data_IF_892850420996
#
_entry.id   IF_892850420996
#
_cell.length_a   1.000
_cell.length_b   1.000
_cell.length_c   1.000
_cell.angle_alpha   90.00
_cell.angle_beta   90.00
_cell.angle_gamma   90.00
#
_symmetry.space_group_name_H-M   'P 1'
#
loop_
_entity.id
_entity.type
_entity.pdbx_description
1 polymer ?
#
# COMPACT_ATOMS: atom_id res chain seq x y z
N UNK A 1 -0.38 -34.46 -4.69
CA UNK A 1 -0.80 -33.66 -3.94
C UNK A 1 -2.62 -33.28 -4.32
N UNK A 2 -3.13 -33.45 -3.48
CA UNK A 2 -4.94 -32.89 -3.82
C UNK A 2 -4.62 -31.55 -4.27
N UNK A 3 -5.70 -31.71 -5.22
CA UNK A 3 -5.39 -29.61 -6.03
C UNK A 3 -6.20 -28.80 -4.82
N UNK A 4 -5.98 -27.55 -4.24
CA UNK A 4 -6.48 -26.78 -3.60
C UNK A 4 -7.27 -25.84 -4.52
N UNK A 5 -8.58 -25.27 -3.90
CA UNK A 5 -9.19 -24.32 -4.87
C UNK A 5 -8.41 -22.95 -5.28
N UNK A 6 -7.37 -22.32 -3.90
CA UNK A 6 -7.25 -21.27 -4.40
C UNK A 6 -5.15 -21.32 -3.86
N UNK A 7 -4.30 -21.32 -4.71
CA UNK A 7 -3.01 -20.82 -4.12
C UNK A 7 -3.04 -19.56 -3.66
N UNK A 8 -2.36 -18.68 -2.75
CA UNK A 8 -1.81 -18.10 -2.99
C UNK A 8 -0.32 -17.63 -2.92
N UNK A 9 0.36 -17.05 -3.50
CA UNK A 9 1.84 -16.73 -3.59
C UNK A 9 2.19 -15.41 -3.07
N UNK A 10 2.87 -15.61 -1.98
CA UNK A 10 3.28 -14.32 -1.29
C UNK A 10 2.38 -14.19 0.16
N UNK A 11 2.99 -13.85 1.44
CA UNK A 11 2.40 -13.92 2.70
C UNK A 11 2.92 -12.55 2.85
N UNK A 12 2.61 -11.36 2.11
CA UNK A 12 2.90 -10.15 2.49
C UNK A 12 1.77 -9.83 3.03
N UNK A 13 1.21 -8.31 3.48
CA UNK A 13 -0.16 -7.49 3.91
C UNK A 13 -1.43 -8.46 2.65
N UNK A 14 -0.51 -8.01 1.75
CA UNK A 14 -1.79 -8.16 0.74
C UNK A 14 -2.00 -9.95 0.47
N UNK A 15 -1.53 -10.94 0.45
CA UNK A 15 -1.85 -12.41 0.25
C UNK A 15 -2.19 -12.33 1.20
N UNK A 16 -1.47 -12.23 2.39
CA UNK A 16 -2.65 -12.45 3.96
C UNK A 16 -3.78 -11.98 3.76
N UNK A 17 -3.98 -10.59 3.54
CA UNK A 17 -5.27 -10.04 3.98
C UNK A 17 -6.49 -10.93 2.61
N UNK A 18 -5.97 -11.47 1.69
CA UNK A 18 -6.55 -12.61 0.80
C UNK A 18 -7.44 -13.94 1.37
N UNK A 19 -6.30 -14.38 1.67
CA UNK A 19 -6.38 -15.57 2.35
C UNK A 19 -7.01 -15.99 3.70
N UNK A 20 -6.58 -14.63 4.13
CA UNK A 20 -7.40 -14.43 5.44
C UNK A 20 -9.20 -14.63 5.27
N UNK A 21 -9.24 -13.64 4.36
CA UNK A 21 -10.85 -13.26 3.95
C UNK A 21 -11.61 -14.57 3.32
N UNK A 22 -10.69 -15.07 2.04
CA UNK A 22 -10.88 -16.14 1.22
C UNK A 22 -11.52 -17.42 2.11
N UNK A 23 -10.68 -17.82 3.23
CA UNK A 23 -10.75 -18.67 4.76
C UNK A 23 -11.75 -18.51 5.41
N UNK A 24 -12.47 -17.25 5.54
CA UNK A 24 -13.50 -16.77 6.22
C UNK A 24 -14.68 -17.42 5.61
N UNK A 25 -14.51 -16.94 4.31
CA UNK A 25 -15.27 -17.92 2.81
C UNK A 25 -15.60 -19.16 3.06
N UNK A 26 -14.80 -20.16 3.64
CA UNK A 26 -14.83 -21.48 3.31
C UNK A 26 -14.41 -21.73 2.08
N UNK A 27 -13.30 -21.06 1.28
CA UNK A 27 -12.38 -21.73 0.26
C UNK A 27 -11.51 -22.55 0.96
N UNK A 28 -11.03 -23.80 0.25
CA UNK A 28 -9.86 -24.32 0.56
C UNK A 28 -8.54 -23.36 -0.19
N UNK A 29 -7.88 -23.25 0.75
CA UNK A 29 -6.80 -21.91 0.44
C UNK A 29 -5.52 -22.88 0.64
N UNK A 30 -4.35 -22.32 -0.13
CA UNK A 30 -3.11 -22.81 0.69
C UNK A 30 -2.44 -21.26 0.54
N UNK A 31 -1.47 -20.92 1.05
CA UNK A 31 -0.63 -20.18 1.55
C UNK A 31 1.19 -20.09 1.56
N UNK A 32 1.57 -19.94 0.37
CA UNK A 32 3.41 -20.15 0.23
C UNK A 32 3.80 -18.81 0.21
N UNK A 33 5.03 -18.73 0.64
CA UNK A 33 6.24 -17.46 1.01
C UNK A 33 7.59 -18.23 0.82
N UNK A 34 8.49 -17.28 -0.06
CA UNK A 34 9.65 -17.79 -0.41
C UNK A 34 10.45 -17.50 0.75
N UNK A 35 10.65 -16.56 2.07
CA UNK A 35 11.43 -16.09 3.08
C UNK A 35 10.91 -17.38 4.01
N UNK A 36 12.15 -18.04 4.74
CA UNK A 36 12.06 -18.66 6.07
C UNK A 36 11.00 -17.39 6.99
N UNK A 37 11.43 -16.37 7.05
CA UNK A 37 11.17 -15.74 8.36
C UNK A 37 10.49 -14.33 7.64
N UNK A 38 9.35 -13.46 8.71
CA UNK A 38 9.18 -12.33 8.65
C UNK A 38 9.81 -11.02 8.36
N UNK A 39 9.83 -11.02 7.41
CA UNK A 39 10.74 -9.74 6.90
C UNK A 39 10.33 -8.75 7.67
N UNK A 40 11.79 -7.90 8.29
CA UNK A 40 11.87 -6.61 9.44
C UNK A 40 11.26 -5.50 8.62
N UNK A 41 11.25 -5.37 7.12
CA UNK A 41 11.07 -3.97 6.57
C UNK A 41 9.50 -3.66 6.22
N UNK A 42 9.24 -2.02 6.99
CA UNK A 42 8.01 -1.71 7.26
C UNK A 42 8.27 -0.72 6.39
N UNK A 43 7.35 -0.42 5.33
CA UNK A 43 7.30 0.83 3.94
C UNK A 43 5.77 1.47 4.99
N UNK A 44 5.26 0.66 4.59
CA UNK A 44 3.56 0.93 4.73
C UNK A 44 2.61 1.11 5.86
N UNK A 45 2.11 2.12 6.71
CA UNK A 45 1.56 2.37 8.37
C UNK A 45 0.54 2.46 8.01
N UNK A 46 -0.67 2.83 6.95
CA UNK A 46 -1.99 3.77 7.16
C UNK A 46 -2.91 2.44 5.97
N UNK A 47 -3.95 2.38 6.88
CA UNK A 47 -4.90 1.52 6.51
C UNK A 47 -5.90 2.68 6.40
N UNK A 48 -6.29 2.78 5.15
CA UNK A 48 -7.40 3.91 4.69
C UNK A 48 -8.96 3.26 4.99
N UNK A 49 -10.16 3.79 5.43
CA UNK A 49 -11.56 3.68 5.25
C UNK A 49 -11.88 2.81 4.59
N UNK A 50 -12.29 2.53 3.15
CA UNK A 50 -12.22 1.28 2.28
C UNK A 50 -11.40 0.26 2.34
N UNK A 51 -10.53 0.00 3.07
CA UNK A 51 -9.87 -1.07 3.50
C UNK A 51 -9.93 -1.68 4.65
N UNK A 52 -10.35 -0.39 6.05
CA UNK A 52 -10.97 -1.35 6.87
C UNK A 52 -12.46 -1.77 6.62
N UNK A 53 -12.96 -1.25 6.31
CA UNK A 53 -14.56 -1.97 6.08
C UNK A 53 -13.96 -3.36 5.12
N UNK A 54 -13.66 -2.89 4.42
CA UNK A 54 -13.61 -4.80 3.76
C UNK A 54 -12.91 -5.42 4.05
N UNK A 55 -11.81 -5.53 5.11
CA UNK A 55 -11.02 -6.33 6.29
C UNK A 55 -12.19 -6.70 7.19
N UNK A 56 -13.55 -6.19 7.77
CA UNK A 56 -14.58 -6.83 8.53
C UNK A 56 -15.05 -8.06 7.89
N UNK A 57 -14.58 -8.85 6.69
CA UNK A 57 -15.32 -9.69 6.56
C UNK A 57 -14.29 -11.11 7.03
N UNK A 58 -13.03 -10.47 7.35
CA UNK A 58 -12.26 -11.68 7.85
C UNK A 58 -12.28 -11.36 9.50
N UNK A 59 -12.65 -10.48 10.07
CA UNK A 59 -12.44 -10.42 11.41
C UNK A 59 -11.18 -9.46 11.56
N UNK A 60 -10.73 -9.14 10.72
CA UNK A 60 -9.19 -8.23 10.93
C UNK A 60 -9.00 -6.99 11.29
N UNK A 61 -10.14 -6.30 10.81
CA UNK A 61 -10.36 -4.79 11.43
C UNK A 61 -10.22 -4.58 13.11
N UNK A 62 -10.76 -5.65 13.46
CA UNK A 62 -10.72 -5.41 15.22
C UNK A 62 -9.60 -5.13 15.69
N UNK A 63 -8.85 -6.76 15.18
CA UNK A 63 -7.38 -6.70 15.70
C UNK A 63 -6.16 -5.42 15.27
N UNK A 64 -6.47 -5.32 13.81
CA UNK A 64 -5.71 -3.56 13.60
C UNK A 64 -6.43 -2.53 14.07
N UNK A 65 -7.48 -1.94 14.72
CA UNK A 65 -8.11 -0.82 15.18
C UNK A 65 -7.51 -1.02 16.91
N UNK A 66 -7.49 -2.04 17.32
CA UNK A 66 -6.71 -2.19 18.88
C UNK A 66 -4.93 -1.85 19.27
N UNK A 67 -4.72 -1.84 18.20
CA UNK A 67 -3.19 -1.68 17.62
C UNK A 67 -2.74 -0.46 17.00
N UNK A 68 -3.74 0.47 16.18
CA UNK A 68 -3.82 1.65 15.48
C UNK A 68 -3.78 2.82 16.36
N UNK A 69 -2.97 3.91 15.76
CA UNK A 69 -3.50 5.56 16.17
C UNK A 69 -4.21 5.85 14.61
N UNK A 70 -5.82 6.52 14.80
CA UNK A 70 -7.05 6.65 14.47
C UNK A 70 -6.63 8.01 14.05
N UNK A 71 -6.40 8.35 12.92
CA UNK A 71 -5.88 9.54 12.19
C UNK A 71 -7.45 10.01 11.58
N UNK A 72 -7.75 10.57 12.39
CA UNK A 72 -9.01 11.67 11.94
C UNK A 72 -8.89 12.96 11.04
N UNK A 73 -7.50 13.55 10.88
CA UNK A 73 -7.16 14.96 10.29
C UNK A 73 -5.77 14.46 9.78
N UNK A 74 -5.15 14.85 8.79
CA UNK A 74 -3.80 15.32 8.25
C UNK A 74 -4.05 17.07 7.72
N UNK A 75 -2.87 17.46 7.84
CA UNK A 75 -3.05 18.93 8.27
C UNK A 75 -1.73 19.07 6.52
N UNK A 76 -1.80 20.00 5.64
CA UNK A 76 -0.26 20.08 4.86
C UNK A 76 0.14 21.85 5.24
N UNK A 77 1.31 21.88 5.46
CA UNK A 77 2.03 23.28 6.06
C UNK A 77 3.04 23.87 5.09
N UNK A 78 3.25 24.60 4.96
CA UNK A 78 4.40 25.68 4.68
C UNK A 78 4.86 26.52 5.56
N UNK A 79 5.70 27.01 5.45
CA UNK A 79 6.51 28.16 6.08
C UNK A 79 6.33 28.59 7.77
N UNK A 80 5.73 27.27 8.31
CA UNK A 80 4.94 27.11 9.93
C UNK A 80 3.77 27.25 9.65
N UNK A 81 3.13 27.48 8.66
CA UNK A 81 1.42 28.10 8.31
C UNK A 81 0.67 26.53 7.90
N UNK A 82 -0.57 26.80 8.15
CA UNK A 82 -2.07 25.85 7.61
C UNK A 82 -1.58 26.14 6.15
N UNK A 83 -1.89 25.56 5.35
CA UNK A 83 -2.19 25.21 4.25
C UNK A 83 -3.73 24.35 4.51
N UNK A 84 -3.67 24.11 4.17
CA UNK A 84 -4.82 22.83 4.44
C UNK A 84 -5.27 21.71 5.50
N UNK A 85 -6.31 21.41 5.38
CA UNK A 85 -6.26 20.13 6.60
C UNK A 85 -7.37 19.38 6.34
N UNK A 86 -7.14 18.09 5.74
CA UNK A 86 -8.07 17.17 5.07
C UNK A 86 -8.66 16.74 6.76
N UNK A 87 -10.25 16.61 6.84
CA UNK A 87 -10.90 16.04 7.71
C UNK A 87 -11.67 14.51 7.09
N UNK A 88 -10.94 13.45 7.45
CA UNK A 88 -11.62 12.41 7.68
C UNK A 88 -12.33 11.84 8.54
N UNK A 89 -12.62 12.68 9.29
CA UNK A 89 -13.52 12.41 10.59
C UNK A 89 -15.27 13.43 10.16
N UNK A 90 -15.32 13.92 8.86
CA UNK A 90 -15.92 14.32 7.73
C UNK A 90 -16.69 13.60 6.83
N UNK A 91 -16.20 12.25 6.45
CA UNK A 91 -16.13 11.50 5.58
C UNK A 91 -17.74 10.69 6.20
N UNK A 92 -18.76 10.18 4.80
CA UNK A 92 -19.58 9.48 5.64
C UNK A 92 -19.03 7.77 5.34
N UNK A 93 -18.84 7.17 6.17
CA UNK A 93 -17.63 6.14 6.22
C UNK A 93 -18.43 5.54 7.09
N UNK A 94 -17.59 4.10 7.34
CA UNK A 94 -17.92 3.46 8.60
C UNK A 94 -16.33 3.18 9.17
N UNK A 95 -15.42 3.94 8.73
CA UNK A 95 -14.23 3.96 9.51
C UNK A 95 -13.83 5.53 8.52
N UNK A 96 -14.41 6.52 9.24
CA UNK A 96 -14.02 7.71 8.75
C UNK A 96 -12.50 8.34 9.55
N UNK A 97 -11.40 7.74 9.69
CA UNK A 97 -10.05 7.90 9.81
C UNK A 97 -9.15 7.15 8.85
N UNK A 98 -7.81 7.08 9.04
CA UNK A 98 -6.94 6.19 8.41
C UNK A 98 -6.18 5.45 9.99
N UNK A 99 -6.48 4.20 10.17
CA UNK A 99 -6.32 3.72 10.67
C UNK A 99 -3.94 3.43 10.50
N UNK A 100 -3.04 4.05 11.67
CA UNK A 100 -2.13 4.14 11.18
C UNK A 100 -1.42 3.02 12.41
N UNK A 101 -0.88 1.91 11.62
CA UNK A 101 0.11 1.22 12.81
C UNK A 101 1.91 0.18 11.89
N UNK A 102 2.40 -0.03 12.59
CA UNK A 102 3.44 -1.00 11.93
C UNK A 102 3.06 -1.29 10.82
N UNK A 103 3.39 -1.55 9.35
CA UNK A 103 3.09 -2.80 8.67
C UNK A 103 3.21 -4.22 9.18
N UNK A 104 4.70 -4.59 10.66
CA UNK A 104 4.81 -5.48 11.74
C UNK A 104 3.39 -6.15 11.98
N UNK A 105 2.94 -5.33 12.43
CA UNK A 105 1.16 -5.32 13.67
C UNK A 105 0.16 -6.12 12.49
N UNK A 106 0.07 -4.97 11.22
CA UNK A 106 -0.99 -5.45 10.37
C UNK A 106 -0.50 -6.87 9.61
N UNK A 107 0.66 -7.43 9.71
CA UNK A 107 0.97 -8.74 8.60
C UNK A 107 0.64 -9.68 10.14
N UNK A 108 1.21 -9.77 11.43
CA UNK A 108 0.58 -10.83 12.34
C UNK A 108 -0.88 -11.01 12.85
N UNK A 109 -1.59 -9.67 12.61
CA UNK A 109 -3.17 -9.71 12.51
C UNK A 109 -3.54 -10.65 11.70
N UNK A 110 -3.14 -10.43 10.74
CA UNK A 110 -3.48 -11.26 9.23
C UNK A 110 -2.91 -12.45 9.36
N UNK A 111 -1.95 -12.54 9.30
CA UNK A 111 -1.48 -14.06 9.95
C UNK A 111 -2.11 -15.12 11.40
N UNK A 112 -2.48 -14.84 12.08
CA UNK A 112 -3.47 -15.01 12.75
C UNK A 112 -4.61 -15.32 12.11
N UNK A 113 -5.14 -14.73 11.34
CA UNK A 113 -6.54 -15.04 10.34
C UNK A 113 -6.73 -16.07 9.15
N UNK A 114 -5.10 -15.74 8.65
CA UNK A 114 -5.21 -16.72 7.21
C UNK A 114 -4.56 -18.39 7.43
N UNK A 115 -4.70 -19.15 6.71
CA UNK A 115 -4.30 -20.70 6.81
C UNK A 115 -3.14 -20.61 6.96
N UNK A 116 -1.96 -21.74 7.75
CA UNK A 116 -0.99 -21.84 7.93
C UNK A 116 0.08 -21.48 6.58
N UNK A 117 0.71 -20.51 7.10
CA UNK A 117 1.96 -20.20 5.82
C UNK A 117 2.60 -21.40 5.61
N UNK A 118 3.02 -21.99 4.61
CA UNK A 118 3.83 -22.39 3.72
C UNK A 118 5.16 -22.16 4.11
N UNK A 119 6.03 -21.63 4.40
CA UNK A 119 7.57 -20.83 4.32
C UNK A 119 8.91 -21.33 3.77
N UNK A 120 9.37 -21.13 3.20
CA UNK A 120 10.72 -21.77 2.19
C UNK A 120 10.46 -21.86 0.70
N UNK A 121 9.04 -21.75 0.55
CA UNK A 121 8.59 -22.31 -0.83
C UNK A 121 8.75 -21.36 -1.84
N UNK A 122 9.87 -21.64 -2.94
CA UNK A 122 9.93 -20.67 -4.20
C UNK A 122 9.12 -21.08 -5.14
N UNK A 123 8.20 -20.24 -5.77
CA UNK A 123 7.76 -20.83 -6.72
C UNK A 123 8.56 -20.13 -8.03
N UNK A 124 8.82 -20.99 -8.93
CA UNK A 124 9.90 -20.66 -9.96
C UNK A 124 8.76 -20.88 -11.55
N UNK A 125 7.81 -21.16 -11.43
CA UNK A 125 6.83 -21.27 -13.03
C UNK A 125 5.40 -21.81 -12.50
N UNK A 126 4.44 -21.30 -13.40
CA UNK A 126 2.93 -21.27 -13.57
C UNK A 126 2.65 -22.02 -14.67
N UNK A 127 2.14 -22.67 -14.71
CA UNK A 127 1.54 -23.43 -16.15
C UNK A 127 0.34 -23.95 -15.84
N UNK A 128 -0.93 -23.17 -16.94
CA UNK A 128 -1.80 -23.64 -17.15
C UNK A 128 -2.59 -24.95 -17.86
N UNK A 129 -3.36 -25.83 -16.79
CA UNK A 129 -3.78 -26.61 -17.50
C UNK A 129 -5.28 -26.44 -17.57
N UNK A 130 -5.85 -27.79 -18.48
CA UNK A 130 -7.63 -27.73 -18.30
C UNK A 130 -8.42 -27.32 -17.42
N UNK A 131 -7.85 -27.84 -16.42
CA UNK A 131 -8.80 -27.92 -14.93
C UNK A 131 -8.43 -27.06 -13.78
N UNK A 132 -6.86 -26.54 -14.18
CA UNK A 132 -6.06 -25.73 -12.88
C UNK A 132 -4.72 -24.87 -13.40
N UNK A 133 -3.97 -24.60 -12.18
CA UNK A 133 -2.89 -24.54 -12.62
C UNK A 133 -1.57 -25.30 -12.26
N UNK A 134 -0.53 -25.39 -12.37
CA UNK A 134 0.49 -26.40 -11.72
C UNK A 134 1.81 -25.36 -12.12
N UNK A 135 2.19 -25.50 -10.52
CA UNK A 135 2.57 -24.61 -10.32
C UNK A 135 4.08 -24.81 -9.48
N UNK A 136 5.24 -24.73 -10.08
CA UNK A 136 6.60 -25.22 -10.06
C UNK A 136 7.18 -24.74 -9.20
N UNK A 137 7.76 -25.69 -8.15
CA UNK A 137 8.12 -25.45 -6.74
C UNK A 137 9.71 -25.79 -6.54
N UNK A 138 10.64 -24.63 -6.68
CA UNK A 138 12.07 -25.23 -6.51
C UNK A 138 12.52 -26.18 -5.09
N UNK A 139 13.34 -27.52 -5.43
CA UNK A 139 13.48 -28.52 -4.79
C UNK A 139 12.43 -29.39 -3.81
N UNK A 140 11.51 -29.18 -4.73
CA UNK A 140 10.70 -30.27 -3.89
C UNK A 140 9.07 -30.20 -5.14
N UNK A 141 7.99 -31.35 -5.12
CA UNK A 141 7.22 -31.42 -6.06
C UNK A 141 6.36 -30.41 -6.21
N UNK A 142 5.59 -30.27 -7.47
CA UNK A 142 4.58 -29.19 -8.17
C UNK A 142 2.97 -29.30 -7.31
N UNK A 143 2.95 -28.32 -6.72
CA UNK A 143 1.52 -27.75 -6.33
C UNK A 143 0.70 -27.80 -7.46
N UNK A 144 -0.75 -28.10 -7.19
CA UNK A 144 -1.94 -27.80 -8.25
C UNK A 144 -2.54 -27.27 -7.59
N UNK A 145 -3.46 -25.88 -8.07
CA UNK A 145 -4.22 -24.72 -7.54
C UNK A 145 -5.70 -25.04 -8.95
N UNK A 146 -6.52 -24.90 -8.59
CA UNK A 146 -7.86 -24.49 -9.44
C UNK A 146 -7.46 -22.87 -10.13
N UNK A 147 -7.35 -22.14 -8.55
CA UNK A 147 -6.93 -20.46 -9.40
C UNK A 147 -5.16 -20.48 -9.01
N UNK A 148 -4.44 -19.87 -9.03
CA UNK A 148 -3.30 -19.22 -8.34
C UNK A 148 -3.12 -17.47 -8.30
N UNK A 149 -3.20 -16.76 -7.13
CA UNK A 149 -3.03 -15.44 -7.07
C UNK A 149 -1.41 -15.23 -6.56
N UNK A 150 -0.88 -14.43 -7.44
CA UNK A 150 0.26 -13.78 -7.01
C UNK A 150 -0.03 -12.64 -6.74
N UNK A 151 0.82 -12.95 -5.06
CA UNK A 151 0.92 -11.75 -4.47
C UNK A 151 2.27 -11.18 -3.57
N UNK A 152 3.77 -12.03 -4.05
CA UNK A 152 5.15 -11.94 -4.11
C UNK A 152 5.65 -10.49 -4.26
N UNK A 153 4.93 -9.77 -4.39
CA UNK A 153 5.53 -8.54 -4.83
C UNK A 153 5.83 -7.83 -5.89
N UNK A 154 6.64 -7.16 -6.28
CA UNK A 154 7.76 -6.98 -6.98
C UNK A 154 7.31 -7.80 -7.86
N UNK A 155 8.79 -8.55 -7.33
CA UNK A 155 9.66 -9.99 -7.75
C UNK A 155 8.78 -11.25 -8.43
N UNK A 156 7.64 -11.25 -7.83
CA UNK A 156 6.25 -11.92 -8.47
C UNK A 156 6.16 -11.97 -10.07
N UNK A 157 6.60 -10.41 -10.24
CA UNK A 157 6.36 -10.16 -12.17
C UNK A 157 6.62 -11.23 -13.02
N UNK A 158 8.25 -11.59 -12.83
CA UNK A 158 8.60 -12.71 -13.64
C UNK A 158 7.80 -14.07 -13.58
N UNK A 159 7.16 -14.55 -12.67
CA UNK A 159 6.01 -15.36 -13.14
C UNK A 159 4.45 -15.33 -13.67
N UNK A 160 4.51 -14.58 -13.92
CA UNK A 160 3.08 -13.80 -14.67
C UNK A 160 3.56 -13.21 -16.34
N UNK A 161 4.39 -12.64 -16.11
CA UNK A 161 4.86 -11.27 -17.29
C UNK A 161 6.07 -11.58 -18.06
N UNK A 162 6.60 -11.45 -19.07
CA UNK A 162 7.84 -11.33 -20.01
C UNK A 162 8.54 -10.45 -19.46
N UNK A 163 9.88 -10.71 -19.72
CA UNK A 163 10.87 -9.35 -19.20
C UNK A 163 10.10 -8.15 -20.37
N UNK A 164 10.06 -6.75 -20.22
CA UNK A 164 9.64 -5.76 -20.51
C UNK A 164 8.30 -5.81 -20.28
N UNK A 165 7.50 -6.35 -19.77
CA UNK A 165 6.29 -6.21 -20.30
C UNK A 165 5.47 -5.41 -19.35
N UNK A 166 5.92 -5.17 -17.97
CA UNK A 166 5.47 -4.12 -17.27
C UNK A 166 6.64 -3.42 -16.87
N UNK A 167 6.51 -2.20 -17.73
CA UNK A 167 7.02 -0.62 -17.81
C UNK A 167 7.26 -0.28 -16.26
N UNK A 168 8.61 -0.49 -15.91
CA UNK A 168 8.61 0.09 -14.52
C UNK A 168 9.74 1.92 -14.89
N UNK A 169 9.22 2.44 -14.51
CA UNK A 169 9.69 4.20 -14.39
C UNK A 169 10.34 4.11 -13.20
N UNK A 170 11.44 4.74 -12.95
CA UNK A 170 12.34 4.84 -11.48
C UNK A 170 12.01 7.13 -11.79
N UNK A 171 11.74 6.99 -10.39
CA UNK A 171 12.24 8.51 -10.30
C UNK A 171 13.21 8.77 -9.53
N UNK A 172 13.80 10.05 -10.23
CA UNK A 172 15.38 10.24 -9.62
C UNK A 172 15.88 10.51 -8.36
N UNK A 173 14.07 10.70 -7.57
CA UNK A 173 13.86 11.27 -6.65
C UNK A 173 14.13 10.26 -5.37
N UNK A 174 15.22 10.20 -4.11
CA UNK A 174 15.59 10.23 -3.12
C UNK A 174 14.97 10.18 -1.72
N UNK A 175 14.57 9.28 -0.58
CA UNK A 175 13.57 9.92 0.34
C UNK A 175 14.66 9.04 2.04
N UNK A 176 14.51 9.88 2.77
CA UNK A 176 15.39 9.37 3.96
C UNK A 176 13.51 8.80 4.82
N UNK A 177 13.84 7.86 5.84
CA UNK A 177 12.85 7.74 6.86
C UNK A 177 13.27 6.68 7.96
N UNK A 178 12.41 7.21 9.25
CA UNK A 178 12.97 6.69 10.64
C UNK A 178 11.50 6.74 10.88
N UNK A 179 11.73 5.73 12.25
CA UNK A 179 10.52 5.73 13.40
C UNK A 179 10.97 6.11 14.40
N UNK A 180 10.76 7.22 14.81
CA UNK A 180 11.28 7.96 15.93
C UNK A 180 9.80 8.77 16.94
N UNK A 181 10.59 8.47 18.19
CA UNK A 181 9.92 9.62 19.29
C UNK A 181 9.59 10.81 18.91
N UNK A 182 8.62 11.53 19.00
CA UNK A 182 8.06 12.78 18.19
C UNK A 182 7.06 13.23 19.24
N UNK A 183 6.58 14.44 19.44
CA UNK A 183 5.28 14.71 20.43
C UNK A 183 4.69 15.06 18.74
N UNK A 184 3.34 15.23 19.46
CA UNK A 184 2.72 16.36 17.87
C UNK A 184 1.04 15.36 17.48
N UNK A 185 0.76 14.31 18.74
CA UNK A 185 -0.67 13.94 18.83
C UNK A 185 -0.93 13.00 17.53
N UNK A 186 -2.08 12.99 17.47
CA UNK A 186 -2.59 11.68 16.26
C UNK A 186 -2.75 12.68 14.36
N UNK A 187 -2.36 13.16 14.65
CA UNK A 187 -2.50 14.15 13.47
C UNK A 187 -0.82 13.76 12.67
N UNK A 188 -1.45 13.35 11.47
CA UNK A 188 -0.85 13.55 10.16
C UNK A 188 -0.35 15.04 9.87
N UNK A 189 0.58 15.21 9.70
CA UNK A 189 1.61 16.49 8.70
C UNK A 189 2.56 16.16 7.47
N UNK A 190 1.92 17.23 6.37
CA UNK A 190 2.94 17.16 5.57
C UNK A 190 3.52 18.73 5.30
N UNK A 191 5.00 18.82 5.33
CA UNK A 191 5.36 20.27 5.71
C UNK A 191 6.20 20.05 3.91
N UNK A 192 5.50 21.36 3.46
CA UNK A 192 5.51 21.54 1.99
C UNK A 192 6.86 22.54 1.90
N UNK A 193 7.97 22.41 2.21
CA UNK A 193 9.25 23.24 2.58
C UNK A 193 9.43 23.88 0.97
N UNK A 194 10.30 24.92 0.94
CA UNK A 194 10.98 25.16 -0.15
C UNK A 194 12.22 24.25 0.12
N UNK A 195 13.17 23.72 0.25
CA UNK A 195 13.85 22.39 0.63
C UNK A 195 13.67 21.28 0.42
N UNK A 196 12.37 20.84 -0.37
CA UNK A 196 11.82 19.50 -0.57
C UNK A 196 10.50 19.29 0.77
N UNK A 197 10.01 18.25 0.60
CA UNK A 197 8.58 18.16 1.91
C UNK A 197 9.33 17.17 3.04
N UNK A 198 9.10 17.34 4.01
CA UNK A 198 9.33 16.54 5.15
C UNK A 198 7.35 16.47 5.78
N UNK A 199 7.37 14.25 5.38
CA UNK A 199 5.99 13.94 6.20
C UNK A 199 6.20 12.92 7.29
N UNK A 200 5.33 13.54 8.56
CA UNK A 200 4.91 13.47 10.09
C UNK A 200 3.98 12.26 9.95
N UNK A 201 3.92 11.01 10.13
CA UNK A 201 2.65 10.46 10.45
C UNK A 201 2.70 9.45 12.26
N UNK A 202 1.63 10.00 13.02
CA UNK A 202 1.99 9.41 13.99
C UNK A 202 1.12 7.64 14.25
N UNK A 203 1.91 7.10 15.20
CA UNK A 203 2.45 5.55 15.45
C UNK A 203 2.32 5.07 16.81
N UNK A 204 1.97 4.03 17.20
CA UNK A 204 1.87 3.58 18.65
C UNK A 204 2.67 4.38 19.40
N UNK A 205 2.39 3.84 20.59
CA UNK A 205 3.57 4.20 21.82
C UNK A 205 4.30 5.76 21.70
N UNK A 206 3.80 6.59 21.09
CA UNK A 206 4.20 8.34 20.96
C UNK A 206 5.24 7.93 20.01
N UNK A 207 5.40 6.95 19.05
CA UNK A 207 5.92 7.31 17.55
C UNK A 207 5.87 7.82 16.50
N UNK A 208 6.53 8.35 15.84
CA UNK A 208 5.96 8.56 14.26
C UNK A 208 6.59 8.59 13.21
N UNK A 209 6.23 8.18 11.83
CA UNK A 209 7.31 8.20 11.10
C UNK A 209 7.41 9.30 10.09
N UNK A 210 9.00 9.57 10.34
CA UNK A 210 9.45 10.51 9.35
C UNK A 210 9.69 10.37 7.88
N UNK A 211 9.35 10.63 7.52
CA UNK A 211 9.75 10.72 5.89
C UNK A 211 10.31 12.06 4.69
N UNK A 212 11.60 12.42 4.66
CA UNK A 212 12.13 13.77 4.21
C UNK A 212 12.32 13.47 2.94
N UNK A 213 12.29 14.49 1.50
CA UNK A 213 12.73 14.31 0.29
C UNK A 213 14.20 14.51 0.67
N UNK A 214 15.51 14.07 0.28
CA UNK A 214 16.32 13.88 -0.11
C UNK A 214 17.43 14.27 -1.17
N UNK A 215 16.14 14.75 -2.05
CA UNK A 215 17.00 15.17 -3.60
C UNK A 215 17.49 13.88 -4.37
N UNK A 216 18.41 13.85 -5.42
CA UNK A 216 18.55 12.99 -6.63
C UNK A 216 19.85 12.38 -5.97
N UNK A 217 20.99 12.91 -5.41
CA UNK A 217 21.85 12.16 -4.67
C UNK A 217 22.10 11.02 -4.00
N UNK A 218 22.92 9.80 -3.70
CA UNK A 218 22.68 9.32 -2.63
C UNK A 218 23.40 9.79 -1.04
N UNK A 219 22.63 9.61 -0.28
CA UNK A 219 22.67 9.87 0.93
C UNK A 219 23.66 9.46 1.55
N UNK A 220 24.80 9.47 2.04
CA UNK A 220 25.59 8.54 3.06
C UNK A 220 25.05 8.37 4.37
N UNK A 221 24.72 9.27 4.75
CA UNK A 221 24.53 9.16 6.44
C UNK A 221 23.08 9.88 6.53
N UNK A 222 21.83 8.64 6.48
CA UNK A 222 20.35 9.12 6.30
C UNK A 222 19.98 9.69 8.02
N UNK A 223 20.84 9.24 9.08
CA UNK A 223 20.52 9.59 10.10
C UNK A 223 20.46 11.19 10.19
N UNK A 224 21.97 11.38 9.80
CA UNK A 224 22.37 12.72 10.31
C UNK A 224 21.60 13.42 9.35
N UNK A 225 20.99 13.31 7.97
CA UNK A 225 20.55 14.32 7.14
C UNK A 225 19.00 14.56 7.16
N UNK A 226 18.47 13.38 7.91
CA UNK A 226 16.99 13.77 8.38
C UNK A 226 16.91 14.53 9.58
N UNK A 227 17.79 14.42 10.81
CA UNK A 227 17.66 15.17 11.70
C UNK A 227 17.76 16.02 11.41
N UNK A 228 18.58 16.74 10.30
CA UNK A 228 19.00 18.18 9.69
C UNK A 228 17.84 18.79 9.08
N UNK A 229 17.13 17.63 7.97
CA UNK A 229 16.14 18.16 7.04
C UNK A 229 14.97 18.22 8.01
N UNK A 230 14.27 17.94 9.37
CA UNK A 230 13.78 17.74 10.44
C UNK A 230 13.74 18.93 11.00
N UNK A 231 14.86 19.04 11.86
CA UNK A 231 14.83 20.63 12.41
C UNK A 231 14.60 22.00 11.33
N UNK A 232 15.27 21.64 10.13
CA UNK A 232 15.43 22.67 9.43
C UNK A 232 14.20 22.70 8.68
N UNK A 233 12.94 21.71 8.45
CA UNK A 233 12.10 22.40 7.74
C UNK A 233 10.56 22.48 8.75
N UNK A 234 10.84 21.92 9.72
CA UNK A 234 9.65 21.72 10.91
C UNK A 234 10.16 22.41 11.93
N UNK A 235 11.67 23.30 12.55
CA UNK A 235 12.07 23.63 13.53
C UNK A 235 11.68 22.56 14.88
N UNK A 236 11.67 21.22 14.71
CA UNK A 236 11.72 20.33 15.58
C UNK A 236 13.11 19.42 15.66
N UNK A 237 13.63 19.19 16.86
CA UNK A 237 15.24 18.51 17.26
C UNK A 237 14.60 17.10 17.68
N UNK A 238 14.82 16.39 16.88
CA UNK A 238 14.71 15.04 17.02
C UNK A 238 15.61 14.12 16.94
N UNK A 239 15.92 12.99 17.38
CA UNK A 239 16.92 11.72 17.15
C UNK A 239 16.26 10.70 16.31
N UNK A 240 17.19 10.43 15.60
CA UNK A 240 16.72 9.84 14.11
C UNK A 240 17.51 8.90 13.57
N UNK A 241 18.25 8.52 14.69
CA UNK A 241 18.79 6.81 14.83
C UNK A 241 17.82 5.44 14.38
N UNK A 242 18.46 4.88 13.08
CA UNK A 242 18.06 3.76 12.69
C UNK A 242 17.07 4.19 11.15
N UNK A 243 17.70 5.54 10.42
CA UNK A 243 16.79 6.01 9.79
C UNK A 243 17.46 5.06 8.17
N UNK A 244 16.84 5.29 7.56
CA UNK A 244 17.06 4.23 6.21
C UNK A 244 16.85 5.37 5.09
N UNK A 245 17.41 5.29 3.81
CA UNK A 245 17.10 5.75 2.53
C UNK A 245 16.27 5.06 1.26
N UNK A 246 15.44 5.45 0.66
CA UNK A 246 15.10 4.56 -0.15
C UNK A 246 14.91 5.12 -1.57
N UNK A 247 15.10 4.97 -2.64
CA UNK A 247 14.29 5.66 -3.98
C UNK A 247 12.91 4.64 -4.58
N UNK A 248 12.14 5.87 -5.48
CA UNK A 248 10.94 5.54 -5.57
C UNK A 248 10.71 4.92 -7.05
N UNK A 249 10.06 3.88 -7.25
CA UNK A 249 9.24 3.26 -8.65
C UNK A 249 8.08 3.69 -9.07
N UNK A 250 7.65 3.63 -10.49
CA UNK A 250 6.61 3.49 -10.67
C UNK A 250 5.98 2.59 -11.53
N UNK A 251 5.66 1.22 -11.36
CA UNK A 251 4.53 0.26 -12.30
C UNK A 251 3.32 0.05 -12.57
N UNK A 252 2.66 -0.21 -13.64
CA UNK A 252 1.43 -0.57 -13.72
C UNK A 252 1.52 -1.77 -14.95
N UNK A 253 0.97 -3.00 -14.46
CA UNK A 253 0.99 -4.36 -15.05
C UNK A 253 0.00 -4.20 -16.47
N UNK A 254 -0.05 -4.57 -17.64
CA UNK A 254 -0.96 -4.26 -18.58
C UNK A 254 -2.19 -5.23 -18.42
N UNK A 255 -2.03 -6.09 -18.02
CA UNK A 255 -3.06 -6.86 -17.46
C UNK A 255 -3.40 -7.66 -15.84
N UNK A 256 -4.12 -7.95 -15.23
CA UNK A 256 -4.25 -8.02 -13.65
C UNK A 256 -4.43 -9.55 -13.74
N UNK A 257 -5.21 -10.53 -14.65
CA UNK A 257 -5.75 -11.51 -15.39
C UNK A 257 -4.66 -12.29 -16.39
N UNK A 258 -4.48 -13.28 -16.34
CA UNK A 258 -4.14 -14.40 -17.33
C UNK A 258 -4.91 -15.84 -16.74
N UNK A 259 -5.71 -15.87 -17.85
CA UNK A 259 -6.70 -17.42 -17.27
C UNK A 259 -6.47 -17.55 -15.87
N UNK A 260 -6.19 -18.42 -15.40
CA UNK A 260 -6.38 -19.00 -14.53
C UNK A 260 -5.33 -18.27 -12.79
N UNK A 261 -4.44 -17.44 -13.39
CA UNK A 261 -3.91 -16.60 -13.08
C UNK A 261 -3.88 -15.08 -12.53
N UNK A 262 -4.06 -14.72 -11.02
CA UNK A 262 -4.26 -13.10 -11.19
C UNK A 262 -3.15 -12.91 -10.48
N UNK A 263 -3.32 -11.36 -10.67
CA UNK A 263 -1.76 -10.77 -10.03
C UNK A 263 -2.70 -9.34 -9.03
N UNK A 264 -2.04 -9.49 -8.03
CA UNK A 264 -2.44 -8.31 -6.82
C UNK A 264 -1.29 -7.86 -6.41
N UNK A 265 -1.56 -6.32 -6.16
CA UNK A 265 -0.96 -5.83 -5.25
C UNK A 265 1.04 -4.99 -6.00
N UNK A 266 1.86 -5.15 -4.97
CA UNK A 266 3.08 -4.38 -5.74
C UNK A 266 3.76 -5.21 -6.77
N UNK A 267 3.14 -6.77 -6.96
CA UNK A 267 3.41 -7.56 -8.25
C UNK A 267 2.65 -6.94 -9.43
N UNK A 268 1.05 -6.08 -9.34
CA UNK A 268 0.70 -6.16 -10.46
C UNK A 268 0.93 -4.80 -10.45
N UNK A 269 1.08 -3.56 -9.52
CA UNK A 269 1.20 -1.99 -9.62
C UNK A 269 1.98 -1.68 -8.53
N UNK A 270 3.32 -1.04 -9.17
CA UNK A 270 4.18 0.07 -8.11
C UNK A 270 3.61 1.23 -7.90
N UNK A 271 3.21 2.46 -6.83
CA UNK A 271 2.96 3.62 -7.07
C UNK A 271 4.02 4.13 -6.07
N UNK A 272 4.86 5.40 -6.26
CA UNK A 272 5.28 6.63 -5.10
C UNK A 272 4.75 6.20 -3.61
N UNK A 273 5.48 5.71 -2.56
CA UNK A 273 4.77 5.89 -0.98
C UNK A 273 4.59 7.12 -0.32
N UNK A 274 4.35 8.09 -1.18
CA UNK A 274 4.26 9.52 -0.88
C UNK A 274 3.05 9.57 -0.83
N UNK A 275 2.11 9.93 0.07
CA UNK A 275 0.27 9.48 0.42
C UNK A 275 -0.25 8.23 0.67
N UNK A 276 1.16 7.15 0.95
CA UNK A 276 -0.09 6.37 1.76
C UNK A 276 -0.59 4.84 0.49
N UNK A 277 -0.65 5.41 -0.40
CA UNK A 277 -1.62 4.54 -1.53
C UNK A 277 -1.27 3.08 -1.39
N UNK A 278 -0.19 2.79 -1.81
CA UNK A 278 0.35 1.54 -2.42
C UNK A 278 -0.22 -0.07 -1.33
N UNK A 279 0.32 0.27 -0.44
CA UNK A 279 -0.34 -1.08 0.14
C UNK A 279 -2.31 -1.21 -0.10
N UNK A 280 -2.51 0.26 0.32
CA UNK A 280 -4.15 -0.05 0.55
C UNK A 280 -4.86 -0.39 -1.07
N UNK A 281 -4.22 -0.36 -2.11
CA UNK A 281 -4.40 -0.51 -3.34
C UNK A 281 -4.72 -1.69 -3.70
N UNK A 282 -3.85 -2.17 -3.03
CA UNK A 282 -3.10 -4.11 -2.88
C UNK A 282 -4.32 -4.76 -2.23
N UNK A 283 -4.55 -3.86 -0.86
CA UNK A 283 -5.39 -4.57 -0.21
C UNK A 283 -6.95 -4.56 -0.79
N UNK A 284 -7.18 -3.47 -1.72
CA UNK A 284 -8.66 -3.34 -2.32
C UNK A 284 -9.06 -4.53 -3.56
N UNK A 285 -7.39 -4.63 -3.93
CA UNK A 285 -7.26 -5.53 -4.94
C UNK A 285 -8.06 -6.53 -4.24
N UNK A 286 -7.22 -7.50 -3.36
CA UNK A 286 -7.60 -8.33 -2.80
C UNK A 286 -8.63 -9.25 -2.22
N UNK A 287 -8.92 -8.08 -1.42
CA UNK A 287 -10.58 -8.08 -0.54
C UNK A 287 -11.87 -7.53 -1.12
N UNK A 288 -11.80 -6.97 -2.60
CA UNK A 288 -12.64 -7.20 -3.82
C UNK A 288 -12.58 -8.27 -4.52
N UNK A 289 -11.42 -8.98 -5.25
CA UNK A 289 -11.21 -10.34 -5.32
C UNK A 289 -12.01 -11.35 -4.81
N UNK A 290 -11.37 -11.82 -3.52
CA UNK A 290 -12.03 -12.89 -2.86
C UNK A 290 -13.73 -13.23 -3.24
N UNK A 291 -14.55 -12.30 -2.83
CA UNK A 291 -16.23 -12.72 -3.24
C UNK A 291 -16.38 -13.46 -4.65
N UNK A 292 -15.78 -12.84 -5.57
CA UNK A 292 -14.82 -13.77 -6.86
C UNK A 292 -14.31 -14.67 -7.25
N UNK A 293 -13.67 -15.14 -6.14
CA UNK A 293 -12.61 -16.45 -6.39
C UNK A 293 -13.74 -17.18 -5.96
N UNK A 294 -14.30 -17.28 -4.68
CA UNK A 294 -15.47 -18.13 -3.97
C UNK A 294 -16.27 -18.96 -5.07
N UNK A 295 -17.05 -18.03 -5.49
CA UNK A 295 -17.96 -18.97 -6.75
C UNK A 295 -16.98 -19.90 -8.05
N UNK A 296 -15.90 -18.93 -8.49
CA UNK A 296 -14.77 -19.63 -9.38
C UNK A 296 -14.10 -20.70 -8.79
N UNK A 297 -13.83 -20.80 -7.84
CA UNK A 297 -12.77 -21.60 -7.31
C UNK A 297 -13.92 -23.22 -7.22
N UNK A 298 -15.01 -22.95 -7.20
CA UNK A 298 -15.79 -24.05 -7.17
C UNK A 298 -16.37 -24.45 -8.26
N UNK A 299 -16.06 -24.29 -9.49
CA UNK A 299 -16.80 -24.87 -10.40
C UNK A 299 -17.95 -23.94 -11.30
N UNK A 300 -17.85 -22.63 -10.74
CA UNK A 300 -18.50 -21.49 -11.45
C UNK A 300 -17.53 -20.84 -12.39
N UNK A 301 -18.77 -19.65 -13.07
CA UNK A 301 -17.52 -19.08 -14.08
C UNK A 301 -17.09 -17.42 -13.48
N UNK A 302 -15.81 -17.08 -14.27
CA UNK A 302 -15.38 -16.26 -13.53
C UNK A 302 -15.69 -14.73 -13.91
N UNK A 303 -16.88 -14.91 -14.40
CA UNK A 303 -17.63 -13.24 -14.92
C UNK A 303 -17.36 -12.05 -14.50
N UNK A 304 -17.16 -12.40 -13.11
CA UNK A 304 -17.02 -10.79 -12.74
C UNK A 304 -15.74 -10.54 -11.90
N UNK A 305 -14.93 -11.47 -12.89
CA UNK A 305 -13.18 -11.01 -12.25
C UNK A 305 -13.23 -10.05 -13.59
N UNK A 306 -13.04 -10.19 -14.73
CA UNK A 306 -13.38 -9.34 -16.11
C UNK A 306 -13.80 -7.58 -15.83
N UNK A 307 -14.89 -7.92 -14.87
CA UNK A 307 -14.74 -6.42 -14.63
C UNK A 307 -14.08 -6.02 -13.21
N UNK A 308 -13.59 -6.90 -12.29
CA UNK A 308 -12.81 -6.54 -11.79
C UNK A 308 -11.53 -5.70 -11.84
N UNK A 309 -10.81 -7.05 -12.88
CA UNK A 309 -9.57 -6.49 -13.65
C UNK A 309 -9.64 -5.08 -14.01
N UNK A 310 -10.88 -4.52 -14.73
CA UNK A 310 -10.72 -3.27 -15.75
C UNK A 310 -10.51 -2.21 -14.69
N UNK A 311 -11.66 -2.41 -13.63
CA UNK A 311 -11.47 -1.27 -12.55
C UNK A 311 -10.40 -1.23 -11.71
N UNK A 312 -9.86 -2.40 -11.26
CA UNK A 312 -8.67 -2.29 -10.76
C UNK A 312 -7.36 -1.60 -11.42
N UNK A 313 -7.24 -2.19 -12.95
CA UNK A 313 -6.52 -1.16 -13.33
C UNK A 313 -6.93 0.59 -13.54
N UNK A 314 -7.82 0.82 -13.42
CA UNK A 314 -8.47 1.57 -13.81
C UNK A 314 -8.17 3.12 -12.25
N UNK A 315 -8.15 2.43 -11.09
CA UNK A 315 -7.39 2.80 -9.47
C UNK A 315 -6.25 2.52 -9.54
N UNK A 316 -5.61 1.71 -10.30
CA UNK A 316 -4.06 1.41 -10.56
C UNK A 316 -3.30 2.74 -10.91
N UNK A 317 -4.13 3.20 -12.43
CA UNK A 317 -3.11 4.08 -12.84
C UNK A 317 -3.76 5.66 -12.39
N UNK A 318 -4.99 5.76 -11.54
CA UNK A 318 -5.33 6.91 -10.79
C UNK A 318 -4.51 7.14 -9.91
N UNK A 319 -4.36 5.98 -8.72
CA UNK A 319 -3.09 6.12 -7.88
C UNK A 319 -1.88 6.20 -8.28
N UNK A 320 -1.45 5.83 -9.20
CA UNK A 320 0.41 6.25 -9.56
C UNK A 320 -0.05 8.15 -10.19
N UNK A 321 -0.89 8.33 -10.90
CA UNK A 321 -1.00 10.09 -11.18
C UNK A 321 -1.04 10.26 -10.08
N UNK A 322 -1.97 10.76 -8.81
CA UNK A 322 -2.03 11.29 -7.87
C UNK A 322 -0.68 11.09 -7.16
N UNK A 323 -0.01 9.88 -6.62
CA UNK A 323 1.40 9.62 -6.35
C UNK A 323 2.70 10.36 -6.88
N UNK A 324 2.32 10.47 -8.77
CA UNK A 324 3.46 11.18 -9.34
C UNK A 324 3.42 12.72 -8.65
N UNK A 325 2.39 13.39 -8.85
CA UNK A 325 1.83 14.52 -8.16
C UNK A 325 2.45 14.79 -7.27
N UNK A 326 1.81 14.36 -6.19
CA UNK A 326 2.86 14.66 -4.55
C UNK A 326 3.80 15.04 -4.85
N UNK A 327 4.26 13.55 -5.04
CA UNK A 327 6.07 13.12 -5.70
C UNK A 327 6.74 14.77 -6.30
N UNK A 328 6.08 15.58 -7.05
CA UNK A 328 6.41 16.48 -8.09
C UNK A 328 6.13 17.76 -6.55
N UNK A 329 5.22 17.74 -6.15
CA UNK A 329 4.40 19.09 -5.12
C UNK A 329 5.83 18.47 -3.71
N UNK A 330 6.43 17.44 -3.62
CA UNK A 330 7.29 17.43 -2.57
C UNK A 330 8.80 17.81 -2.75
N UNK A 331 8.68 18.22 -4.27
CA UNK A 331 10.33 18.43 -4.75
C UNK A 331 10.24 19.48 -4.19
N UNK A 332 11.91 20.45 -3.93
CA UNK A 332 12.29 21.38 -3.41
C UNK A 332 12.13 22.47 -4.78
N UNK A 333 11.92 23.53 -4.13
CA UNK A 333 11.71 24.84 -5.43
C UNK A 333 11.89 25.94 -5.28
N UNK A 334 12.51 26.84 -6.04
CA UNK A 334 12.88 28.59 -5.29
C UNK A 334 11.89 29.34 -4.97
N UNK A 335 12.02 30.12 -4.46
CA UNK A 335 10.94 31.09 -3.75
C UNK A 335 10.09 31.28 -4.24
N UNK A 336 10.06 31.94 -5.18
CA UNK A 336 8.86 32.11 -6.55
C UNK A 336 7.97 30.93 -6.61
N UNK A 337 8.35 30.00 -6.86
CA UNK A 337 7.47 28.52 -7.20
C UNK A 337 6.98 28.31 -6.32
N UNK A 338 7.92 28.18 -5.10
CA UNK A 338 7.16 27.88 -3.65
C UNK A 338 6.11 28.57 -3.22
N UNK A 339 6.08 30.08 -3.30
CA UNK A 339 5.04 31.08 -2.78
C UNK A 339 4.04 30.62 -3.75
N UNK A 340 3.74 30.30 -5.05
CA UNK A 340 2.91 30.14 -6.20
C UNK A 340 2.03 28.72 -5.79
N UNK A 341 3.31 27.54 -5.25
CA UNK A 341 2.53 26.70 -5.12
C UNK A 341 1.57 26.56 -3.45
N UNK A 342 2.22 27.03 -2.62
CA UNK A 342 1.26 27.43 -1.30
C UNK A 342 0.18 28.22 -1.68
N UNK A 343 0.35 29.29 -2.70
CA UNK A 343 -1.03 30.00 -2.89
C UNK A 343 -1.70 28.93 -3.81
N UNK A 344 -1.69 28.08 -4.79
CA UNK A 344 -2.25 27.69 -5.43
C UNK A 344 -2.65 26.48 -4.71
N UNK A 345 -2.44 25.43 -3.77
CA UNK A 345 -2.99 24.64 -2.76
C UNK A 345 -3.97 25.47 -1.73
N UNK A 346 -3.36 26.73 -0.87
CA UNK A 346 -4.67 27.55 -0.57
C UNK A 346 -5.52 27.04 -1.06
N UNK A 347 -6.08 27.66 -2.45
CA UNK A 347 -7.04 28.24 -2.86
C UNK A 347 -8.00 27.11 -3.32
N UNK A 348 -7.06 26.29 -4.35
CA UNK A 348 -7.52 24.29 -4.69
C UNK A 348 -8.01 23.58 -3.13
N UNK A 349 -7.67 23.89 -2.34
CA UNK A 349 -7.95 22.80 -0.83
C UNK A 349 -9.03 23.74 -0.28
N UNK A 350 -9.29 24.69 -0.58
CA UNK A 350 -10.70 25.77 0.23
C UNK A 350 -12.19 25.21 -0.37
N UNK A 351 -13.15 25.10 0.43
CA UNK A 351 -14.21 25.01 -0.13
C UNK A 351 -14.55 23.26 -0.69
N UNK A 352 -15.37 23.43 -2.07
CA UNK A 352 -15.21 21.90 -2.34
C UNK A 352 -14.18 21.20 -3.24
N UNK A 353 -13.09 21.65 -3.38
CA UNK A 353 -11.79 21.43 -3.71
C UNK A 353 -11.42 20.21 -2.73
N UNK A 354 -11.06 21.30 -1.38
CA UNK A 354 -10.66 19.87 -0.76
C UNK A 354 -11.86 18.72 -0.16
N UNK A 355 -13.07 19.07 -0.34
CA UNK A 355 -13.65 17.87 0.40
C UNK A 355 -13.26 16.59 -0.88
N UNK A 356 -13.21 17.16 -2.41
CA UNK A 356 -12.76 15.83 -3.46
C UNK A 356 -11.54 15.36 -3.30
N UNK A 357 -10.53 16.58 -2.49
CA UNK A 357 -9.17 15.80 -2.12
C UNK A 357 -8.88 14.97 -1.10
N UNK A 358 -10.18 15.30 -0.23
CA UNK A 358 -10.44 14.52 0.99
C UNK A 358 -10.90 12.85 0.56
N UNK A 359 -11.59 12.89 -0.27
CA UNK A 359 -12.34 11.55 -0.54
C UNK A 359 -11.16 10.99 -1.82
N UNK A 360 -10.05 12.13 -2.51
CA UNK A 360 -9.20 11.06 -3.24
C UNK A 360 -7.97 10.53 -2.46
N UNK A 361 -7.76 11.25 -1.54
CA UNK A 361 -6.80 10.80 0.12
C UNK A 361 -7.10 9.84 0.37
N UNK A 362 -8.63 9.80 0.55
CA UNK A 362 -9.22 8.60 1.44
C UNK A 362 -9.02 7.48 0.73
N UNK A 363 -9.12 7.44 -0.51
CA UNK A 363 -9.62 6.23 -1.83
C UNK A 363 -10.77 5.76 -1.61
N UNK A 364 -12.05 6.81 -0.99
CA UNK A 364 -13.01 6.27 -1.75
C UNK A 364 -13.41 6.97 -3.49
N UNK A 365 -12.76 7.44 -3.56
CA UNK A 365 -13.09 7.67 -5.36
C UNK A 365 -12.77 6.34 -5.84
N UNK A 366 -12.54 5.32 -5.38
CA UNK A 366 -12.42 3.87 -6.02
C UNK A 366 -13.72 3.41 -6.03
N UNK A 367 -14.48 2.85 -7.62
CA UNK A 367 -15.07 2.21 -7.57
C UNK A 367 -15.73 1.34 -6.61
N UNK A 368 -14.65 0.47 -6.51
CA UNK A 368 -14.59 -1.07 -5.71
C UNK A 368 -15.06 -0.80 -3.93
N UNK A 369 -14.91 0.44 -3.69
CA UNK A 369 -15.12 1.28 -2.43
C UNK A 369 -16.25 2.18 -2.20
N UNK A 370 -17.38 2.31 -3.34
CA UNK A 370 -18.54 2.92 -3.14
C UNK A 370 -19.57 2.24 -2.92
N UNK A 371 -19.47 0.55 -2.19
CA UNK A 371 -20.68 0.07 -1.33
C UNK A 371 -20.02 0.05 0.25
N UNK A 372 -19.14 0.44 0.33
CA UNK A 372 -18.52 0.62 1.72
C UNK A 372 -18.31 2.20 2.53
#
# INVERSE_FOLDING_TARGET
>A
MPMTEVLVVGAGPVGLALAADLRARGVDVALVERRTEVGAGTRAIGIHSPALALLEASGATDGILERAVRIARGEARADGRLLAAIRFDRLRARHPYVAALPQSDTIEVLTALAPPVRRGVTVESLRQEADGVRVGVAGADDLRAKVVVVASGWAGRSLVYRDGAVRTHHYPDRYVMADVTAPGGPVARVHLEREGVVESFPLPGGRRRLVAWAGREEVPDAAAFLHQAVARRTGVEIDTTGASSFGVRRAVAPALRRGRVIVVGDAAHEVSPIGGQGMNLGLLDALTLAPLLTPWARGGDGDGVDRWERDRLASARHAARLAFLNTLLGRASGPRAHAARSAALRTALRGPGGALFTQAYAMRLDRAASGT
#
